data_IF_830563098302
#
_entry.id   IF_830563098302
#
_cell.length_a   1.000
_cell.length_b   1.000
_cell.length_c   1.000
_cell.angle_alpha   90.00
_cell.angle_beta   90.00
_cell.angle_gamma   90.00
#
_symmetry.space_group_name_H-M   'P 1'
#
loop_
_entity.id
_entity.type
_entity.pdbx_description
1 polymer ?
#
# COMPACT_ATOMS: atom_id res chain seq x y z
N UNK A 1 5.71 -70.56 -31.62
CA UNK A 1 4.66 -70.15 -32.12
C UNK A 1 4.54 -68.41 -31.30
N UNK A 2 4.43 -67.42 -32.47
CA UNK A 2 4.66 -66.16 -31.80
C UNK A 2 3.15 -65.65 -31.11
N UNK A 3 3.11 -65.35 -30.08
CA UNK A 3 1.77 -63.67 -30.13
C UNK A 3 2.28 -62.69 -29.24
N UNK A 4 2.23 -62.22 -29.83
CA UNK A 4 2.74 -60.27 -30.01
C UNK A 4 1.06 -59.68 -29.22
N UNK A 5 1.63 -59.28 -27.71
CA UNK A 5 0.58 -58.34 -27.59
C UNK A 5 0.35 -57.64 -26.94
N UNK A 6 0.43 -56.12 -27.77
CA UNK A 6 0.38 -54.91 -28.21
C UNK A 6 -0.63 -53.95 -26.96
N UNK A 7 0.40 -53.57 -26.05
CA UNK A 7 -0.35 -52.37 -24.86
C UNK A 7 0.01 -51.43 -25.53
N UNK A 8 -1.10 -50.81 -26.41
CA UNK A 8 -1.40 -49.64 -26.48
C UNK A 8 -1.74 -48.67 -24.58
N UNK A 9 -0.47 -48.43 -24.12
CA UNK A 9 -0.78 -47.33 -23.38
C UNK A 9 -1.34 -46.00 -23.81
N UNK A 10 -2.36 -45.96 -23.67
CA UNK A 10 -3.37 -44.07 -24.61
C UNK A 10 -2.63 -43.57 -23.18
N UNK A 11 -1.97 -42.18 -23.08
CA UNK A 11 -1.93 -40.98 -22.62
C UNK A 11 -3.42 -40.44 -22.25
N UNK A 12 -3.70 -40.44 -20.95
CA UNK A 12 -4.14 -39.70 -20.51
C UNK A 12 -3.51 -37.93 -20.17
N UNK A 13 -3.65 -37.34 -21.02
CA UNK A 13 -2.98 -36.11 -20.69
C UNK A 13 -4.00 -35.08 -19.88
N UNK A 14 -4.25 -35.24 -18.69
CA UNK A 14 -4.69 -34.82 -17.78
C UNK A 14 -4.54 -33.16 -18.16
N UNK A 15 -5.36 -31.99 -18.88
CA UNK A 15 -5.12 -31.25 -18.53
C UNK A 15 -5.89 -30.11 -17.65
N UNK A 16 -4.60 -30.01 -16.60
CA UNK A 16 -5.07 -29.05 -15.47
C UNK A 16 -5.62 -27.97 -16.08
N UNK A 17 -7.19 -27.73 -16.32
CA UNK A 17 -7.30 -25.52 -16.23
C UNK A 17 -7.11 -25.21 -15.03
N UNK A 18 -6.00 -24.40 -14.79
CA UNK A 18 -5.77 -23.26 -14.37
C UNK A 18 -6.85 -22.79 -13.79
N UNK A 19 -7.76 -22.96 -13.06
CA UNK A 19 -9.07 -21.64 -12.94
C UNK A 19 -8.80 -20.40 -12.90
N UNK A 20 -8.80 -19.68 -14.10
CA UNK A 20 -8.68 -17.91 -13.85
C UNK A 20 -9.79 -17.46 -13.39
N UNK A 21 -9.25 -17.38 -11.98
CA UNK A 21 -10.55 -16.37 -11.14
C UNK A 21 -10.34 -15.17 -11.71
N UNK A 22 -11.95 -14.75 -12.15
CA UNK A 22 -12.03 -13.48 -12.68
C UNK A 22 -11.81 -12.46 -11.59
N UNK A 23 -11.40 -11.82 -12.00
CA UNK A 23 -11.35 -10.37 -11.05
C UNK A 23 -13.28 -9.55 -10.81
N UNK A 24 -13.49 -9.39 -9.36
CA UNK A 24 -14.60 -8.70 -9.29
C UNK A 24 -15.16 -7.80 -9.84
N UNK A 25 -16.21 -7.53 -10.75
CA UNK A 25 -16.67 -6.87 -11.50
C UNK A 25 -16.43 -4.65 -10.39
N UNK A 26 -16.26 -5.08 -9.44
CA UNK A 26 -15.75 -3.76 -8.93
C UNK A 26 -14.27 -3.23 -8.32
N UNK A 27 -13.35 -4.04 -8.90
CA UNK A 27 -12.12 -4.25 -9.16
C UNK A 27 -11.49 -3.05 -9.82
N UNK A 28 -11.33 -2.31 -9.45
CA UNK A 28 -9.85 -0.96 -9.88
C UNK A 28 -8.94 -0.71 -9.48
N UNK A 29 -7.83 -0.27 -10.43
CA UNK A 29 -6.90 0.15 -9.75
C UNK A 29 -6.37 1.73 -10.26
N UNK A 30 -5.89 2.30 -8.85
CA UNK A 30 -5.64 3.83 -8.69
C UNK A 30 -4.06 4.28 -8.82
N UNK A 31 -4.10 4.77 -9.96
CA UNK A 31 -2.40 5.66 -9.76
C UNK A 31 -2.77 6.86 -9.80
N UNK A 32 -2.34 7.46 -8.32
CA UNK A 32 -2.21 8.44 -7.81
C UNK A 32 -0.28 8.98 -7.75
N UNK A 33 0.11 10.12 -8.48
CA UNK A 33 1.57 10.79 -8.81
C UNK A 33 1.36 12.03 -7.86
N UNK A 34 2.94 11.96 -7.50
CA UNK A 34 3.74 13.64 -7.15
C UNK A 34 5.02 13.71 -7.65
N UNK A 35 5.37 14.67 -7.79
CA UNK A 35 6.87 15.18 -8.38
C UNK A 35 7.52 15.14 -6.73
N UNK A 36 8.75 14.37 -7.00
CA UNK A 36 9.71 15.49 -5.26
C UNK A 36 11.07 15.13 -6.00
N UNK A 37 11.78 16.29 -5.90
CA UNK A 37 13.03 17.05 -6.03
C UNK A 37 13.42 16.17 -7.27
N UNK A 38 12.73 16.17 -8.58
CA UNK A 38 12.83 16.00 -9.91
C UNK A 38 12.58 14.35 -10.01
N UNK A 39 11.83 13.50 -9.40
CA UNK A 39 11.71 12.45 -9.88
C UNK A 39 9.89 12.15 -9.28
N UNK A 40 9.92 11.31 -10.03
CA UNK A 40 8.01 10.91 -10.04
C UNK A 40 8.46 9.87 -8.72
N UNK A 41 7.26 10.22 -7.94
CA UNK A 41 6.63 9.39 -6.84
C UNK A 41 5.00 8.75 -7.01
N UNK A 42 4.94 7.13 -7.38
CA UNK A 42 3.44 6.88 -7.67
C UNK A 42 3.00 5.72 -6.51
N UNK A 43 1.95 6.24 -6.27
CA UNK A 43 1.03 4.95 -5.61
C UNK A 43 0.22 4.13 -6.78
N UNK A 44 0.16 3.17 -6.78
CA UNK A 44 -0.48 1.97 -7.05
C UNK A 44 -1.64 1.01 -6.22
N UNK A 45 -2.32 1.22 -6.22
CA UNK A 45 -3.39 0.67 -5.53
C UNK A 45 -4.35 -0.04 -6.27
N UNK A 46 -4.30 -1.58 -5.68
CA UNK A 46 -5.34 -2.33 -6.28
C UNK A 46 -6.55 -2.67 -4.79
N UNK A 47 -7.86 -2.10 -5.61
CA UNK A 47 -9.23 -1.73 -4.74
C UNK A 47 -10.41 -2.26 -5.26
N UNK A 48 -11.54 -2.32 -4.38
CA UNK A 48 -12.88 -2.88 -5.04
C UNK A 48 -13.74 -1.30 -4.66
N UNK A 49 -14.83 -0.98 -5.32
CA UNK A 49 -15.45 0.03 -5.04
C UNK A 49 -16.70 -0.29 -4.11
N UNK A 50 -16.56 -1.14 -3.50
CA UNK A 50 -17.37 -1.75 -2.11
C UNK A 50 -16.96 -1.13 -1.14
N UNK A 51 -17.81 -0.52 0.06
CA UNK A 51 -17.44 -0.55 0.98
C UNK A 51 -17.14 -1.52 2.23
N UNK A 52 -16.84 -1.20 3.26
CA UNK A 52 -16.71 -2.06 4.35
C UNK A 52 -17.98 -1.22 4.93
N UNK A 53 -18.76 -2.65 5.60
CA UNK A 53 -19.64 -2.26 5.99
C UNK A 53 -19.73 -1.75 7.96
N UNK A 54 -21.23 -0.79 7.93
CA UNK A 54 -20.97 -0.28 9.31
C UNK A 54 -20.98 -0.98 10.17
N UNK A 55 -20.13 -1.33 11.48
CA UNK A 55 -19.90 -1.69 12.61
C UNK A 55 -18.51 -2.88 12.73
N UNK A 56 -17.77 -2.36 11.26
CA UNK A 56 -16.76 -3.66 11.48
C UNK A 56 -15.75 -2.49 12.33
N UNK A 57 -14.77 -3.37 12.49
CA UNK A 57 -13.63 -2.67 13.36
C UNK A 57 -12.50 -1.44 12.53
N UNK A 58 -12.57 -1.68 11.58
CA UNK A 58 -11.80 -0.42 10.53
C UNK A 58 -12.66 0.02 8.94
N UNK A 59 -13.00 1.00 9.63
CA UNK A 59 -13.46 1.81 8.40
C UNK A 59 -12.28 2.54 6.91
N UNK A 60 -12.14 1.36 6.27
CA UNK A 60 -10.85 1.90 5.56
C UNK A 60 -11.32 1.40 4.01
N UNK A 61 -10.92 1.68 2.85
CA UNK A 61 -11.02 1.25 1.70
C UNK A 61 -10.73 -0.24 1.42
N UNK A 62 -11.38 -0.82 0.71
CA UNK A 62 -11.30 -2.05 0.33
C UNK A 62 -9.72 -2.28 -0.34
N UNK A 63 -9.05 -2.24 -0.36
CA UNK A 63 -7.98 -2.75 -1.24
C UNK A 63 -6.72 -3.54 -0.54
N UNK A 64 -6.92 -4.47 -1.55
CA UNK A 64 -5.81 -6.13 -1.15
C UNK A 64 -4.34 -5.83 -1.70
N UNK A 65 -4.09 -4.48 -2.43
CA UNK A 65 -2.02 -4.19 -2.54
C UNK A 65 -2.12 -2.93 -2.81
N UNK A 66 -0.99 -2.27 -2.19
CA UNK A 66 -0.36 -1.15 -2.98
C UNK A 66 1.38 -1.27 -3.06
N UNK A 67 1.32 -0.28 -4.26
CA UNK A 67 2.28 -0.49 -4.38
C UNK A 67 3.41 0.93 -4.74
N UNK A 68 4.29 1.71 -3.90
CA UNK A 68 4.69 2.87 -3.88
C UNK A 68 6.14 2.46 -4.71
N UNK A 69 6.06 3.64 -6.11
CA UNK A 69 7.21 3.48 -6.60
C UNK A 69 8.21 4.82 -6.39
N UNK A 70 9.63 5.23 -5.92
CA UNK A 70 10.26 6.40 -6.09
C UNK A 70 11.33 6.25 -7.07
N UNK A 71 11.63 7.32 -7.93
CA UNK A 71 12.70 6.80 -8.96
C UNK A 71 13.13 5.54 -9.80
N UNK A 72 12.07 4.77 -9.81
CA UNK A 72 11.68 3.64 -10.61
C UNK A 72 12.03 2.31 -10.10
N UNK A 73 12.47 2.76 -8.54
CA UNK A 73 12.15 1.56 -7.55
C UNK A 73 11.01 1.23 -6.89
N UNK A 74 10.72 -0.05 -6.60
CA UNK A 74 9.35 -0.36 -5.86
C UNK A 74 9.70 -0.47 -4.60
N UNK A 75 8.77 -0.45 -3.96
CA UNK A 75 8.48 0.02 -2.60
C UNK A 75 7.25 -0.72 -2.09
N UNK A 76 7.66 -2.24 -1.39
CA UNK A 76 6.35 -3.09 -1.13
C UNK A 76 6.77 -3.08 0.24
N UNK A 77 5.40 -2.59 1.25
CA UNK A 77 5.75 -2.19 2.28
C UNK A 77 5.05 -3.76 3.03
N UNK A 78 5.34 -4.27 4.13
CA UNK A 78 4.62 -5.26 4.72
C UNK A 78 3.71 -4.57 5.66
N UNK A 79 2.26 -5.34 4.87
CA UNK A 79 0.93 -4.78 5.31
C UNK A 79 0.30 -5.65 6.12
N UNK A 80 0.04 -5.97 6.94
CA UNK A 80 -0.64 -7.53 7.27
C UNK A 80 -2.47 -7.24 6.85
N UNK A 81 -3.40 -8.08 6.59
CA UNK A 81 -4.92 -8.09 6.15
C UNK A 81 -5.52 -8.38 6.88
N UNK A 82 -6.86 -7.94 7.00
CA UNK A 82 -7.41 -8.20 8.00
C UNK A 82 -9.22 -8.28 6.92
N UNK A 83 -9.93 -9.39 7.75
CA UNK A 83 -11.11 -9.64 6.64
C UNK A 83 -12.09 -8.83 7.44
N UNK A 84 -13.26 -8.54 6.30
CA UNK A 84 -14.34 -7.38 6.88
C UNK A 84 -15.56 -8.05 6.21
N UNK A 85 -16.49 -7.86 6.39
CA UNK A 85 -17.67 -7.54 5.68
C UNK A 85 -18.01 -6.49 4.95
N UNK A 86 -18.08 -7.03 4.05
CA UNK A 86 -18.42 -5.44 2.55
C UNK A 86 -20.07 -5.21 2.58
N UNK A 87 -20.26 -4.12 1.87
CA UNK A 87 -21.79 -4.22 1.43
C UNK A 87 -22.31 -4.47 0.46
N UNK A 88 -21.56 -5.36 0.00
CA UNK A 88 -21.81 -6.40 -1.11
C UNK A 88 -22.48 -7.38 -0.49
N UNK A 89 -22.08 -8.26 0.60
CA UNK A 89 -22.50 -8.82 1.61
C UNK A 89 -21.02 -10.23 1.60
N UNK A 90 -20.13 -9.68 1.32
CA UNK A 90 -18.93 -10.42 0.81
C UNK A 90 -18.14 -10.31 2.26
N UNK A 91 -17.47 -11.26 3.12
CA UNK A 91 -16.39 -11.20 3.71
C UNK A 91 -14.94 -10.68 2.90
N UNK A 92 -14.31 -9.76 2.62
CA UNK A 92 -13.12 -9.82 1.89
C UNK A 92 -12.00 -9.35 2.70
N UNK A 93 -11.15 -10.18 1.99
CA UNK A 93 -9.54 -9.66 2.71
C UNK A 93 -9.02 -8.64 2.47
N UNK A 94 -8.35 -7.38 3.06
CA UNK A 94 -7.78 -6.58 2.76
C UNK A 94 -6.99 -5.96 3.72
N UNK A 95 -5.76 -4.80 2.99
CA UNK A 95 -5.30 -4.42 3.80
C UNK A 95 -5.48 -3.64 5.31
N UNK A 96 -4.80 -3.88 6.26
CA UNK A 96 -4.97 -3.44 7.53
C UNK A 96 -4.71 -2.14 7.51
N UNK A 97 -4.08 -1.62 7.15
CA UNK A 97 -3.50 -0.06 6.24
C UNK A 97 -3.55 0.53 5.14
N UNK A 98 -3.82 1.45 4.63
CA UNK A 98 -3.57 2.40 3.65
C UNK A 98 -2.89 3.37 3.20
N UNK A 99 -2.43 3.80 1.96
CA UNK A 99 -1.62 5.12 1.89
C UNK A 99 -2.88 5.83 1.68
N UNK A 100 -2.59 7.23 2.66
CA UNK A 100 -3.85 8.22 2.47
C UNK A 100 -3.37 9.61 1.91
N UNK A 101 -2.19 9.60 2.26
CA UNK A 101 -1.42 10.94 1.92
C UNK A 101 0.24 10.60 1.15
N UNK A 102 0.76 11.16 0.19
CA UNK A 102 2.06 11.58 0.34
C UNK A 102 1.99 12.87 -0.18
N UNK A 103 3.60 13.22 0.26
CA UNK A 103 3.87 14.66 -0.28
C UNK A 103 5.49 14.82 -0.43
N UNK A 104 5.79 16.03 -0.94
CA UNK A 104 7.13 16.26 -1.09
C UNK A 104 7.47 17.25 -0.06
N UNK A 105 8.71 17.44 0.63
CA UNK A 105 8.98 17.83 2.22
C UNK A 105 10.22 18.70 1.05
N UNK A 106 10.49 19.91 0.77
CA UNK A 106 11.43 20.42 0.14
C UNK A 106 12.27 21.18 1.06
N UNK A 107 13.10 20.68 1.73
CA UNK A 107 14.38 21.30 2.46
C UNK A 107 15.69 21.95 1.75
N UNK A 108 16.27 22.46 2.79
CA UNK A 108 17.41 23.69 2.04
C UNK A 108 18.68 22.72 1.64
N UNK A 109 18.68 21.06 1.93
CA UNK A 109 19.96 19.97 1.73
C UNK A 109 19.13 19.34 0.43
N UNK A 110 18.31 19.03 0.38
CA UNK A 110 17.36 17.97 -0.44
C UNK A 110 16.30 17.77 -0.38
N UNK A 111 15.28 16.94 -1.10
CA UNK A 111 13.52 16.99 -1.20
C UNK A 111 13.59 14.98 -0.54
N UNK A 112 12.37 15.75 0.36
CA UNK A 112 12.26 14.14 1.16
C UNK A 112 10.64 13.72 0.84
N UNK A 113 10.46 12.30 0.46
CA UNK A 113 9.02 12.06 0.15
C UNK A 113 8.50 11.83 1.63
N UNK A 114 7.37 12.53 1.88
CA UNK A 114 6.65 11.62 2.96
C UNK A 114 5.49 11.00 2.51
N UNK A 115 5.55 10.07 3.17
CA UNK A 115 3.64 9.11 2.93
C UNK A 115 3.47 8.83 4.64
N UNK A 116 1.95 8.91 4.43
CA UNK A 116 1.24 8.89 5.60
C UNK A 116 0.38 7.86 5.25
N UNK A 117 -0.03 6.37 5.74
CA UNK A 117 -1.44 5.38 6.03
C UNK A 117 -1.66 5.44 7.02
N UNK A 118 -3.30 5.18 7.17
CA UNK A 118 -4.57 5.44 8.45
C UNK A 118 -4.99 3.52 8.06
N UNK A 119 -5.18 3.38 9.24
CA UNK A 119 -5.78 1.95 9.60
C UNK A 119 -6.96 1.73 9.77
N UNK A 120 -7.76 3.01 9.43
CA UNK A 120 -9.53 3.08 9.97
C UNK A 120 -10.09 3.54 11.28
N UNK A 121 -9.69 3.22 12.18
CA UNK A 121 -10.01 3.67 13.35
C UNK A 121 -9.13 4.48 14.17
N UNK A 122 -9.51 5.13 15.51
CA UNK A 122 -9.02 5.87 16.48
C UNK A 122 -7.89 5.69 17.05
N UNK A 123 -8.34 4.46 17.53
CA UNK A 123 -6.98 3.74 17.76
C UNK A 123 -6.15 2.66 17.38
N UNK A 124 -6.11 2.58 15.61
CA UNK A 124 -6.11 1.76 14.77
C UNK A 124 -4.01 2.76 14.66
N UNK A 125 -2.83 2.06 14.44
CA UNK A 125 -1.44 2.55 14.38
C UNK A 125 -1.79 3.14 12.69
N UNK A 126 -1.46 4.45 13.16
CA UNK A 126 -1.09 4.95 12.01
C UNK A 126 0.50 5.03 11.29
N UNK A 127 0.63 4.68 10.04
CA UNK A 127 2.04 4.84 9.34
C UNK A 127 2.64 5.87 9.16
N UNK A 128 3.48 6.78 9.34
CA UNK A 128 4.27 7.35 8.42
C UNK A 128 6.07 6.78 8.01
N UNK A 129 6.09 7.41 6.87
CA UNK A 129 7.84 6.83 6.45
C UNK A 129 7.97 8.01 5.57
N UNK A 130 9.20 8.25 5.47
CA UNK A 130 10.06 9.37 5.08
C UNK A 130 11.27 8.64 4.02
N UNK A 131 10.99 9.14 2.87
CA UNK A 131 11.84 8.39 2.26
C UNK A 131 12.99 9.37 0.99
N UNK A 132 14.05 9.29 0.96
CA UNK A 132 15.01 9.64 0.28
C UNK A 132 14.11 9.55 -1.64
N UNK A 133 14.83 10.78 -2.19
CA UNK A 133 14.39 10.66 -3.91
C UNK A 133 14.81 9.43 -4.28
N UNK A 134 15.85 8.74 -3.77
CA UNK A 134 16.38 7.39 -4.57
C UNK A 134 15.53 6.34 -3.85
N UNK A 135 13.98 6.39 -3.26
CA UNK A 135 13.72 5.19 -2.60
C UNK A 135 14.08 4.36 -1.56
N UNK A 136 15.41 4.88 -0.76
CA UNK A 136 15.87 4.71 0.56
C UNK A 136 14.69 4.94 1.85
N UNK A 137 14.20 3.65 2.43
CA UNK A 137 13.19 4.52 3.81
C UNK A 137 14.40 4.77 4.86
N UNK A 138 14.56 6.21 5.20
CA UNK A 138 15.02 6.96 6.08
C UNK A 138 14.59 7.05 7.38
N UNK A 139 13.18 6.81 7.60
CA UNK A 139 12.64 7.02 8.74
C UNK A 139 11.36 6.54 8.58
N UNK A 140 10.49 5.86 9.36
CA UNK A 140 9.50 5.21 10.04
C UNK A 140 8.58 5.52 11.30
N UNK A 141 7.81 5.73 11.57
CA UNK A 141 6.73 5.85 12.48
C UNK A 141 5.86 5.00 12.58
N UNK A 142 5.46 4.11 13.26
CA UNK A 142 3.98 3.20 13.24
C UNK A 142 3.38 3.45 14.66
N UNK A 143 2.51 4.19 15.11
CA UNK A 143 2.33 4.29 16.61
C UNK A 143 0.55 4.56 16.05
N UNK A 144 -0.04 4.65 17.35
CA UNK A 144 -1.42 5.29 17.41
C UNK A 144 -1.42 6.34 18.65
N UNK A 145 -2.32 7.04 19.32
CA UNK A 145 -2.42 7.95 20.70
C UNK A 145 -2.06 6.80 21.78
N UNK A 146 -1.83 5.65 21.56
CA UNK A 146 -1.54 5.27 23.27
C UNK A 146 -0.29 4.14 23.74
N UNK A 147 0.45 3.50 22.06
CA UNK A 147 1.60 3.17 22.33
C UNK A 147 2.47 3.71 20.28
N UNK A 148 3.62 2.90 20.32
CA UNK A 148 4.39 3.08 19.24
C UNK A 148 4.35 1.78 18.83
N UNK A 149 4.36 0.82 17.67
CA UNK A 149 4.34 -0.52 17.59
C UNK A 149 5.50 -1.04 16.59
N UNK A 150 6.31 -0.13 16.28
CA UNK A 150 7.50 0.43 15.53
C UNK A 150 8.10 1.20 15.04
N UNK A 151 9.76 1.59 15.14
CA UNK A 151 9.73 2.82 14.00
C UNK A 151 11.32 2.65 13.92
N UNK A 152 11.77 3.08 12.64
CA UNK A 152 13.28 3.40 12.13
C UNK A 152 13.43 4.71 12.53
N UNK A 153 14.94 5.29 12.38
CA UNK A 153 15.49 6.64 11.53
C UNK A 153 15.05 7.67 13.20
N UNK A 154 15.75 8.83 12.94
CA UNK A 154 15.03 10.04 13.51
C UNK A 154 14.78 11.61 12.55
N UNK A 155 13.67 12.15 13.50
CA UNK A 155 14.06 13.55 12.72
C UNK A 155 14.77 14.31 12.62
N UNK A 156 15.52 14.26 13.44
CA UNK A 156 16.92 15.40 13.83
C UNK A 156 17.74 14.41 12.82
N UNK A 157 18.14 13.13 12.19
CA UNK A 157 18.75 12.92 10.64
C UNK A 157 17.96 13.57 9.85
N UNK A 158 16.95 13.43 10.29
CA UNK A 158 15.77 13.92 8.14
C UNK A 158 16.47 15.71 8.33
N UNK A 159 16.14 16.35 9.19
CA UNK A 159 16.59 18.28 9.52
C UNK A 159 18.10 18.11 8.95
N UNK A 160 19.01 17.39 9.86
CA UNK A 160 20.43 17.35 9.26
C UNK A 160 20.45 16.79 7.72
N UNK A 161 20.15 15.92 7.52
CA UNK A 161 20.35 15.27 6.04
C UNK A 161 19.86 15.95 4.92
N UNK A 162 18.81 16.48 4.99
CA UNK A 162 17.64 17.13 4.14
C UNK A 162 17.40 18.28 4.52
N UNK A 163 18.12 19.22 4.86
CA UNK A 163 17.86 20.14 6.04
C UNK A 163 15.70 20.93 5.62
N UNK A 164 15.38 19.76 5.66
CA UNK A 164 13.78 19.88 6.34
C UNK A 164 13.74 20.59 7.69
N UNK A 165 12.55 21.32 7.91
CA UNK A 165 12.22 21.62 9.15
C UNK A 165 11.39 20.62 10.32
N UNK A 166 11.73 20.65 11.76
CA UNK A 166 10.79 20.21 12.75
C UNK A 166 8.70 20.55 12.17
N UNK A 167 8.79 21.99 11.60
CA UNK A 167 7.32 21.93 11.95
C UNK A 167 6.90 21.42 10.04
N UNK A 168 8.16 21.20 9.14
CA UNK A 168 7.51 20.39 8.16
C UNK A 168 7.48 18.91 8.21
N UNK A 169 7.96 18.25 9.52
CA UNK A 169 7.90 16.65 9.75
C UNK A 169 6.40 16.72 10.37
N UNK A 170 6.18 17.70 11.07
CA UNK A 170 4.71 17.41 12.05
C UNK A 170 3.10 17.97 11.48
N UNK A 171 3.62 19.13 10.55
CA UNK A 171 2.27 20.23 10.10
C UNK A 171 2.40 19.19 8.99
N UNK A 172 1.59 19.19 7.96
CA UNK A 172 0.79 18.88 7.11
C UNK A 172 1.05 19.88 6.08
N UNK A 173 2.02 19.91 4.99
CA UNK A 173 2.06 20.96 4.05
C UNK A 173 1.04 20.95 3.23
N UNK A 174 1.01 22.57 2.81
CA UNK A 174 -0.10 22.84 1.87
C UNK A 174 -0.13 21.93 0.98
N UNK A 175 0.72 21.45 0.53
CA UNK A 175 0.92 20.93 -1.42
C UNK A 175 0.99 18.98 -1.09
N UNK A 176 0.36 18.59 0.36
CA UNK A 176 0.36 17.37 0.50
C UNK A 176 -0.47 16.55 -0.48
N UNK A 177 -0.58 15.46 -1.71
CA UNK A 177 -1.58 14.90 -1.90
C UNK A 177 -2.30 13.84 -0.99
N UNK A 178 -3.37 14.21 -0.87
CA UNK A 178 -4.78 13.07 -0.48
C UNK A 178 -4.88 12.62 -1.35
N UNK A 179 -4.88 11.05 -1.14
CA UNK A 179 -5.19 9.75 -1.78
C UNK A 179 -7.15 9.86 -1.92
N UNK A 180 -7.91 10.19 -2.83
CA UNK A 180 -9.68 9.69 -2.58
C UNK A 180 -9.33 8.13 -3.18
N UNK A 181 -9.95 7.36 -2.32
CA UNK A 181 -10.16 6.37 -3.36
C UNK A 181 -11.86 6.58 -3.61
N UNK A 182 -12.25 5.42 -4.73
CA UNK A 182 -13.08 5.21 -5.00
C UNK A 182 -14.48 4.55 -3.93
N UNK A 183 -15.30 6.09 -4.32
CA UNK A 183 -16.62 6.33 -2.96
C UNK A 183 -16.46 5.40 -1.58
N UNK A 184 -16.39 5.94 -0.86
CA UNK A 184 -16.24 5.58 0.81
C UNK A 184 -17.75 4.90 0.80
#
# INVERSE_FOLDING_TARGET
>A
MQRLIRFFVGSVSALFTLAVVAAPPDAYTQRDVIQCGGVEVALVSSCRSVAVQDGQDQLLPVCSDQTITINGKVLRRQIGQVSQLTTDGATTPMLANVVVAMDCLKGTKGSLVAIGGYGGCNACPEWHGYYSTAGKLEMYAYSNAYRSFGSKGSSEALIKAYGVTAKDLREESPAVKRITYGQP
#
